data_IF_162888042760
#
_entry.id   IF_162888042760
#
_cell.length_a   1.000
_cell.length_b   1.000
_cell.length_c   1.000
_cell.angle_alpha   90.00
_cell.angle_beta   90.00
_cell.angle_gamma   90.00
#
_symmetry.space_group_name_H-M   'P 1'
#
loop_
_entity.id
_entity.type
_entity.pdbx_description
1 polymer ?
#
# COMPACT_ATOMS: atom_id res chain seq x y z
N UNK A 1 -45.85 41.21 2.47
CA UNK A 1 -45.15 41.07 3.41
C UNK A 1 -45.54 40.88 5.17
N UNK A 2 -45.65 39.95 5.87
CA UNK A 2 -45.96 39.26 6.54
C UNK A 2 -44.93 38.33 7.27
N UNK A 3 -44.97 38.41 8.60
CA UNK A 3 -43.62 37.59 8.78
C UNK A 3 -43.68 36.20 9.08
N UNK A 4 -42.92 35.55 8.45
CA UNK A 4 -42.38 33.88 8.33
C UNK A 4 -41.66 33.55 9.64
N UNK A 5 -41.07 34.45 10.94
CA UNK A 5 -40.80 34.53 11.91
C UNK A 5 -41.59 33.67 12.53
N UNK A 6 -42.67 33.37 13.06
CA UNK A 6 -43.54 32.96 14.12
C UNK A 6 -43.93 31.84 14.22
N UNK A 7 -43.90 31.11 13.16
CA UNK A 7 -44.50 29.46 12.97
C UNK A 7 -43.06 28.59 12.98
N UNK A 8 -42.04 28.16 13.12
CA UNK A 8 -40.77 28.27 13.39
C UNK A 8 -40.41 27.83 15.11
N UNK A 9 -41.78 27.92 16.29
CA UNK A 9 -41.18 28.03 17.09
C UNK A 9 -41.74 27.10 18.22
N UNK A 10 -42.52 26.35 17.53
CA UNK A 10 -43.36 25.02 18.07
C UNK A 10 -43.30 23.31 17.62
N UNK A 11 -42.35 23.30 16.79
CA UNK A 11 -41.43 22.17 16.96
C UNK A 11 -40.87 21.87 17.56
N UNK A 12 -40.36 20.46 17.85
CA UNK A 12 -38.97 20.08 18.35
C UNK A 12 -39.14 19.94 20.12
N UNK A 13 -39.71 19.82 20.78
CA UNK A 13 -39.13 19.24 21.94
C UNK A 13 -39.69 18.07 23.08
N UNK A 14 -39.52 16.99 22.35
CA UNK A 14 -39.62 15.81 23.25
C UNK A 14 -38.02 14.83 23.73
N UNK A 15 -37.39 15.49 24.11
CA UNK A 15 -36.72 15.26 24.54
C UNK A 15 -37.29 14.47 26.46
N UNK A 16 -37.59 13.69 26.54
CA UNK A 16 -38.56 13.13 27.95
C UNK A 16 -38.12 13.55 29.20
N UNK A 17 -36.28 13.33 29.26
CA UNK A 17 -35.81 14.51 30.23
C UNK A 17 -35.93 15.66 30.48
N UNK A 18 -36.90 16.06 30.00
CA UNK A 18 -37.65 18.10 29.87
C UNK A 18 -38.28 17.90 31.46
N UNK A 19 -39.22 16.31 31.82
CA UNK A 19 -39.90 16.56 32.49
C UNK A 19 -39.70 17.01 34.01
N UNK A 20 -37.88 17.42 33.85
CA UNK A 20 -36.99 17.81 35.38
C UNK A 20 -36.40 19.21 35.05
N UNK A 21 -36.15 19.40 33.22
CA UNK A 21 -36.13 21.47 33.17
C UNK A 21 -36.97 22.06 33.84
N UNK A 22 -36.87 22.58 34.88
CA UNK A 22 -37.39 23.69 35.24
C UNK A 22 -36.51 25.37 35.12
N UNK A 23 -37.10 26.03 34.37
CA UNK A 23 -36.49 27.42 33.85
C UNK A 23 -35.41 27.98 34.81
N UNK A 24 -35.52 27.27 36.06
CA UNK A 24 -34.42 28.10 37.31
C UNK A 24 -33.15 27.39 37.81
N UNK A 25 -33.83 25.64 38.06
CA UNK A 25 -32.73 24.64 38.85
C UNK A 25 -32.70 23.16 37.57
N UNK A 26 -31.04 23.48 37.00
CA UNK A 26 -30.42 22.31 36.95
C UNK A 26 -30.79 21.31 37.31
N UNK A 27 -30.48 20.37 37.01
CA UNK A 27 -30.36 18.91 37.47
C UNK A 27 -29.04 18.48 37.49
N UNK A 28 -28.24 18.04 38.62
CA UNK A 28 -27.20 17.48 38.46
C UNK A 28 -26.71 16.33 38.22
N UNK A 29 -26.28 15.48 37.25
CA UNK A 29 -26.09 14.46 36.43
C UNK A 29 -24.91 14.28 36.69
N UNK A 30 -23.87 13.09 37.43
CA UNK A 30 -22.81 12.50 36.78
C UNK A 30 -22.88 11.05 36.10
N UNK A 31 -21.78 11.07 35.63
CA UNK A 31 -21.54 9.51 35.16
C UNK A 31 -20.76 8.31 36.66
N UNK A 32 -20.73 7.27 36.83
CA UNK A 32 -20.08 6.20 37.40
C UNK A 32 -18.93 5.52 36.76
N UNK A 33 -18.13 4.90 37.56
CA UNK A 33 -17.03 4.16 36.46
C UNK A 33 -17.29 3.43 35.57
N UNK A 34 -18.38 3.09 35.33
CA UNK A 34 -19.30 2.17 34.07
C UNK A 34 -19.53 3.11 33.33
N UNK A 35 -19.58 4.44 33.25
CA UNK A 35 -20.10 5.23 32.49
C UNK A 35 -21.48 5.59 32.41
N UNK A 36 -22.24 4.87 32.90
CA UNK A 36 -23.53 5.46 33.44
C UNK A 36 -24.08 6.33 34.22
N UNK A 37 -25.21 7.16 34.12
CA UNK A 37 -25.49 8.19 34.67
C UNK A 37 -25.89 7.62 36.11
N UNK A 38 -25.56 9.01 36.86
CA UNK A 38 -26.08 8.85 38.61
C UNK A 38 -26.81 10.37 38.92
N UNK A 39 -27.94 10.13 38.80
CA UNK A 39 -29.12 11.71 39.46
C UNK A 39 -28.69 12.35 40.74
N UNK A 40 -28.94 13.47 40.95
CA UNK A 40 -28.98 14.23 42.42
C UNK A 40 -30.34 13.45 42.64
N UNK A 41 -30.58 13.00 44.07
CA UNK A 41 -31.68 12.85 44.97
C UNK A 41 -32.56 14.22 45.10
N UNK A 42 -31.75 15.21 45.72
CA UNK A 42 -32.38 15.88 46.62
C UNK A 42 -33.18 17.15 45.05
N UNK A 43 -32.16 17.59 44.08
CA UNK A 43 -32.63 17.86 42.80
C UNK A 43 -33.92 17.49 42.22
N UNK A 44 -34.06 15.92 41.71
CA UNK A 44 -35.44 15.53 41.82
C UNK A 44 -35.95 15.81 42.75
N UNK A 45 -36.41 15.54 43.74
CA UNK A 45 -37.54 15.90 44.56
C UNK A 45 -37.65 17.12 44.89
N UNK A 46 -36.74 18.34 44.52
CA UNK A 46 -37.29 19.74 44.18
C UNK A 46 -37.91 19.55 42.89
N UNK A 47 -37.46 19.58 42.10
CA UNK A 47 -38.34 19.00 41.32
C UNK A 47 -40.03 18.88 40.88
N UNK A 48 -40.30 17.57 41.38
CA UNK A 48 -41.29 16.58 42.03
C UNK A 48 -42.48 17.32 42.91
N UNK A 49 -41.76 18.62 43.94
CA UNK A 49 -42.21 18.93 45.03
C UNK A 49 -42.56 17.85 45.95
N UNK A 50 -41.79 16.65 46.36
CA UNK A 50 -41.26 16.28 47.34
C UNK A 50 -40.29 16.68 48.36
N UNK A 51 -41.25 16.67 49.64
CA UNK A 51 -40.80 17.47 50.74
C UNK A 51 -40.10 16.54 51.41
N UNK A 52 -40.75 15.18 51.49
CA UNK A 52 -39.82 14.42 52.84
C UNK A 52 -38.55 12.99 51.80
N UNK A 53 -37.13 14.23 51.64
CA UNK A 53 -36.61 13.16 50.80
C UNK A 53 -36.19 12.30 51.80
N UNK A 54 -36.06 11.71 52.89
CA UNK A 54 -35.44 10.81 53.79
C UNK A 54 -36.32 9.35 53.41
N UNK A 55 -38.23 9.64 53.47
CA UNK A 55 -38.66 8.69 52.99
C UNK A 55 -38.44 7.89 51.77
N UNK A 56 -38.07 8.30 50.85
CA UNK A 56 -37.73 8.10 49.38
C UNK A 56 -36.56 7.44 49.36
N UNK A 57 -35.49 8.14 50.21
CA UNK A 57 -34.48 7.02 50.22
C UNK A 57 -34.50 6.42 50.85
N UNK A 58 -35.47 6.07 51.76
CA UNK A 58 -36.04 4.51 52.68
C UNK A 58 -36.40 3.87 51.83
N UNK A 59 -37.09 4.43 51.28
CA UNK A 59 -37.67 3.14 49.98
C UNK A 59 -37.06 2.82 49.42
N UNK A 60 -36.22 3.33 48.61
CA UNK A 60 -34.89 2.91 47.62
C UNK A 60 -34.45 2.04 48.21
N UNK A 61 -33.73 1.96 49.56
CA UNK A 61 -32.83 1.72 50.35
C UNK A 61 -33.55 0.23 50.42
N UNK A 62 -35.01 0.00 50.71
CA UNK A 62 -35.29 -0.93 50.50
C UNK A 62 -35.98 -1.77 49.57
N UNK A 63 -35.91 -1.41 48.78
CA UNK A 63 -36.58 -2.19 47.45
C UNK A 63 -35.57 -2.48 46.70
N UNK A 64 -34.35 -1.70 46.52
CA UNK A 64 -33.17 -2.47 46.24
C UNK A 64 -32.08 -3.12 47.12
N UNK A 65 -32.48 -3.16 48.13
CA UNK A 65 -31.64 -4.04 49.44
C UNK A 65 -30.55 -3.72 49.52
N UNK A 66 -30.09 -2.16 49.23
CA UNK A 66 -28.82 -1.66 49.16
C UNK A 66 -28.48 -0.84 50.22
N UNK A 67 -26.98 -1.01 51.19
CA UNK A 67 -26.87 -1.09 52.42
C UNK A 67 -27.04 0.75 52.43
N UNK A 68 -26.54 1.06 51.41
CA UNK A 68 -26.53 3.22 51.04
C UNK A 68 -26.45 3.35 49.44
N UNK A 69 -26.69 4.45 49.53
CA UNK A 69 -27.07 5.07 48.13
C UNK A 69 -25.61 5.69 47.95
N UNK A 70 -25.61 6.05 46.98
CA UNK A 70 -24.20 6.66 46.28
C UNK A 70 -23.68 7.94 46.44
N UNK A 71 -22.88 8.69 46.78
CA UNK A 71 -22.71 10.02 47.30
C UNK A 71 -21.36 10.53 46.58
N UNK A 72 -21.99 11.67 46.20
CA UNK A 72 -20.92 12.61 45.31
C UNK A 72 -21.02 13.85 45.67
N UNK A 73 -19.25 14.49 46.24
CA UNK A 73 -19.07 16.10 46.37
C UNK A 73 -19.73 16.84 45.15
N UNK A 74 -20.19 18.23 45.57
CA UNK A 74 -20.45 19.05 45.09
C UNK A 74 -20.15 20.51 45.68
N UNK A 75 -19.57 21.57 44.82
CA UNK A 75 -18.88 22.83 45.36
C UNK A 75 -19.95 23.69 45.26
N UNK A 76 -20.39 24.16 46.67
CA UNK A 76 -21.89 24.94 46.95
C UNK A 76 -20.77 26.45 47.03
N UNK A 77 -21.85 27.46 47.21
CA UNK A 77 -20.98 28.61 47.64
C UNK A 77 -20.43 28.94 48.79
N UNK A 78 -20.50 28.26 49.65
CA UNK A 78 -19.60 27.95 50.96
C UNK A 78 -18.72 27.21 50.75
N UNK A 79 -18.76 25.61 50.74
CA UNK A 79 -18.37 24.64 51.05
C UNK A 79 -18.43 22.93 49.83
N UNK A 80 -17.55 22.62 49.80
CA UNK A 80 -17.81 20.84 49.49
C UNK A 80 -19.35 20.16 50.26
N UNK A 81 -20.27 19.99 49.32
CA UNK A 81 -21.52 19.03 50.00
C UNK A 81 -21.35 17.45 49.09
N UNK A 82 -21.97 17.00 50.26
CA UNK A 82 -22.08 15.56 49.68
C UNK A 82 -23.42 15.34 49.43
N UNK A 83 -24.09 14.87 48.10
CA UNK A 83 -25.14 14.74 47.72
C UNK A 83 -25.24 13.33 46.99
N UNK A 84 -26.54 13.06 47.78
CA UNK A 84 -26.86 11.74 47.59
C UNK A 84 -27.50 11.57 45.92
N UNK A 85 -26.91 10.72 45.32
CA UNK A 85 -27.18 10.03 44.07
C UNK A 85 -27.36 8.76 43.88
N UNK A 86 -28.62 8.60 43.21
CA UNK A 86 -29.36 7.40 42.55
C UNK A 86 -29.49 7.15 41.15
N UNK A 87 -29.32 5.97 41.01
CA UNK A 87 -29.22 5.15 39.79
C UNK A 87 -30.58 4.82 38.68
N UNK A 88 -30.04 4.99 37.26
CA UNK A 88 -31.37 5.04 36.58
C UNK A 88 -32.12 4.23 36.91
N UNK A 89 -32.47 3.12 37.25
CA UNK A 89 -33.41 1.94 37.67
C UNK A 89 -33.82 2.51 38.95
N UNK A 90 -33.38 3.26 39.92
CA UNK A 90 -33.55 4.01 41.47
C UNK A 90 -34.67 4.80 40.82
N UNK A 91 -33.93 5.82 40.00
CA UNK A 91 -35.15 7.14 39.45
C UNK A 91 -36.09 6.48 39.04
N UNK A 92 -36.16 5.48 38.13
CA UNK A 92 -37.71 4.85 37.59
C UNK A 92 -38.26 4.38 38.78
N UNK A 93 -37.90 3.92 39.33
CA UNK A 93 -38.97 3.14 40.86
C UNK A 93 -39.54 4.64 41.62
N UNK A 94 -38.48 5.84 41.56
CA UNK A 94 -39.67 6.85 42.74
C UNK A 94 -40.75 7.51 41.54
N UNK A 95 -40.43 7.47 40.03
CA UNK A 95 -41.36 8.32 39.36
C UNK A 95 -42.43 7.52 38.65
N UNK A 96 -42.14 5.96 39.03
CA UNK A 96 -43.74 4.79 38.76
C UNK A 96 -44.09 5.30 40.21
N UNK A 97 -43.60 5.49 41.38
CA UNK A 97 -44.35 4.98 42.48
C UNK A 97 -44.74 6.80 43.36
N UNK A 98 -44.86 7.66 42.65
CA UNK A 98 -45.17 8.93 43.45
C UNK A 98 -46.28 9.12 42.51
N UNK A 99 -47.26 10.27 43.31
CA UNK A 99 -48.01 10.51 42.86
C UNK A 99 -48.24 11.67 42.67
N UNK A 100 -47.20 12.74 42.58
CA UNK A 100 -47.22 13.92 41.96
C UNK A 100 -47.59 14.06 40.86
N UNK A 101 -47.75 15.39 40.06
CA UNK A 101 -48.45 15.14 38.68
C UNK A 101 -47.37 15.49 37.49
N UNK A 102 -46.65 15.64 37.67
CA UNK A 102 -45.07 15.74 36.99
C UNK A 102 -45.00 14.23 37.12
N UNK A 103 -44.42 13.64 37.48
CA UNK A 103 -44.29 12.34 37.58
C UNK A 103 -45.64 11.02 36.86
N UNK A 104 -46.97 11.65 36.98
CA UNK A 104 -48.00 11.00 36.77
C UNK A 104 -47.50 11.10 35.15
N UNK A 105 -47.65 12.29 34.13
CA UNK A 105 -47.15 12.46 33.30
C UNK A 105 -46.14 11.14 32.43
N UNK A 106 -45.36 11.04 33.31
CA UNK A 106 -43.77 10.16 32.56
C UNK A 106 -44.94 9.00 32.99
N UNK A 107 -45.47 8.84 33.89
CA UNK A 107 -46.28 7.40 34.22
C UNK A 107 -47.00 6.60 33.47
N UNK A 108 -47.88 8.18 32.49
CA UNK A 108 -49.05 7.61 31.32
C UNK A 108 -47.95 7.39 30.11
N UNK A 109 -46.85 7.83 29.59
CA UNK A 109 -46.19 7.55 28.86
C UNK A 109 -45.62 6.33 28.51
N UNK A 110 -45.12 5.98 29.51
CA UNK A 110 -44.94 4.26 29.92
C UNK A 110 -45.85 3.63 29.71
N UNK A 111 -46.82 3.26 30.33
CA UNK A 111 -48.10 2.64 30.61
C UNK A 111 -48.64 2.36 29.24
N UNK A 112 -48.80 3.74 28.60
CA UNK A 112 -49.78 3.68 27.00
C UNK A 112 -48.89 4.11 26.03
N UNK A 113 -47.90 3.74 26.27
CA UNK A 113 -46.83 4.32 24.72
C UNK A 113 -45.49 3.66 24.85
N UNK A 114 -44.99 3.32 25.98
CA UNK A 114 -43.66 2.78 25.42
C UNK A 114 -43.91 0.67 25.84
N UNK A 115 -44.33 0.52 27.24
CA UNK A 115 -44.91 -0.70 27.40
C UNK A 115 -45.69 -1.42 26.56
N UNK A 116 -46.63 -1.17 25.67
CA UNK A 116 -47.55 -1.34 24.53
C UNK A 116 -46.50 -1.60 23.41
N UNK A 117 -46.08 -0.67 22.95
CA UNK A 117 -44.97 -0.34 21.32
C UNK A 117 -44.16 -1.88 22.08
N UNK A 118 -43.61 -1.82 23.60
CA UNK A 118 -42.57 -2.81 23.26
C UNK A 118 -43.13 -4.22 23.31
N UNK A 119 -44.48 -4.67 23.64
CA UNK A 119 -45.00 -5.90 23.75
C UNK A 119 -45.22 -5.63 22.24
N UNK A 120 -45.89 -5.28 21.41
CA UNK A 120 -46.38 -5.27 20.05
C UNK A 120 -44.95 -5.71 19.40
N UNK A 121 -44.14 -4.73 19.26
CA UNK A 121 -43.00 -4.66 18.46
C UNK A 121 -41.52 -4.92 18.47
N UNK A 122 -41.80 -5.74 19.92
CA UNK A 122 -40.07 -5.90 20.56
C UNK A 122 -39.37 -4.82 20.94
N UNK A 123 -39.47 -3.86 20.19
CA UNK A 123 -38.89 -2.26 20.55
C UNK A 123 -39.79 -1.31 20.42
N UNK A 124 -39.48 -0.17 21.80
CA UNK A 124 -39.60 1.15 21.54
C UNK A 124 -39.08 2.04 20.75
N UNK A 125 -39.82 2.83 19.49
CA UNK A 125 -39.22 3.31 18.37
C UNK A 125 -39.83 4.35 18.31
N UNK A 126 -39.48 6.05 18.99
CA UNK A 126 -39.91 6.67 18.34
C UNK A 126 -40.41 7.18 17.01
N UNK A 127 -41.59 7.06 16.61
CA UNK A 127 -42.05 7.36 15.40
C UNK A 127 -42.09 9.27 15.13
N UNK A 128 -40.37 9.20 15.20
CA UNK A 128 -40.03 10.75 14.62
C UNK A 128 -40.38 11.11 13.19
N UNK A 129 -41.49 12.10 12.93
CA UNK A 129 -42.39 12.03 12.10
C UNK A 129 -41.68 12.53 10.64
N UNK A 130 -42.62 12.19 8.91
CA UNK A 130 -41.64 12.25 8.17
C UNK A 130 -40.72 12.80 7.67
N UNK A 131 -39.63 13.67 8.52
CA UNK A 131 -38.89 14.37 8.30
C UNK A 131 -37.66 13.14 8.39
N UNK A 132 -37.42 12.38 9.55
CA UNK A 132 -36.85 10.87 9.65
C UNK A 132 -36.58 10.70 8.59
N UNK A 133 -37.50 10.08 7.89
CA UNK A 133 -37.35 9.51 6.67
C UNK A 133 -36.91 9.97 5.90
N UNK A 134 -36.73 11.11 5.46
CA UNK A 134 -36.22 12.18 4.61
C UNK A 134 -34.52 12.30 5.01
N UNK A 135 -34.00 12.19 6.21
CA UNK A 135 -33.47 12.30 6.81
C UNK A 135 -32.17 11.56 6.55
N UNK A 136 -33.12 9.66 6.61
CA UNK A 136 -32.67 8.61 6.64
C UNK A 136 -32.33 8.41 4.96
N UNK A 137 -33.11 8.67 4.20
CA UNK A 137 -33.58 8.71 2.87
C UNK A 137 -32.12 9.03 2.26
N UNK A 138 -31.94 10.61 2.71
CA UNK A 138 -30.45 11.94 2.46
C UNK A 138 -29.24 10.81 2.56
N UNK A 139 -29.27 10.25 4.10
CA UNK A 139 -27.81 9.90 4.56
C UNK A 139 -27.60 8.64 3.74
N UNK A 140 -28.87 7.74 3.58
CA UNK A 140 -28.76 6.57 2.39
C UNK A 140 -27.95 7.13 0.62
N UNK A 141 -28.75 7.94 0.30
CA UNK A 141 -28.17 8.70 -0.67
C UNK A 141 -26.74 9.38 -1.11
N UNK A 142 -26.32 10.05 0.07
CA UNK A 142 -24.92 10.14 0.09
C UNK A 142 -23.95 9.47 0.27
N UNK A 143 -24.30 8.33 1.06
CA UNK A 143 -23.52 6.89 1.04
C UNK A 143 -23.76 6.06 -0.17
N UNK A 144 -24.48 6.75 -1.11
CA UNK A 144 -24.75 5.64 -2.92
C UNK A 144 -23.69 6.72 -3.22
N UNK A 145 -23.70 7.96 -3.60
CA UNK A 145 -23.02 9.10 -4.55
C UNK A 145 -21.80 8.39 -3.74
N UNK A 146 -21.28 7.98 -2.60
CA UNK A 146 -20.04 8.11 -2.09
C UNK A 146 -19.35 6.76 -2.98
N UNK A 147 -20.37 5.78 -2.80
CA UNK A 147 -19.90 4.42 -3.45
C UNK A 147 -19.56 4.58 -5.04
N UNK A 148 -20.48 5.54 -5.40
CA UNK A 148 -20.70 5.45 -7.11
C UNK A 148 -19.78 6.51 -7.52
N UNK A 149 -19.12 7.76 -6.79
CA UNK A 149 -18.25 8.29 -7.51
C UNK A 149 -16.47 6.67 -6.63
N UNK A 150 -16.29 6.67 -5.94
CA UNK A 150 -15.96 5.22 -5.61
C UNK A 150 -15.29 3.81 -6.37
N UNK A 151 -16.61 4.14 -7.23
CA UNK A 151 -16.19 3.22 -8.45
C UNK A 151 -15.87 4.18 -9.54
N UNK A 152 -16.05 4.80 -9.98
CA UNK A 152 -15.49 5.42 -10.97
C UNK A 152 -14.14 5.58 -10.88
N UNK A 153 -13.59 6.04 -10.09
CA UNK A 153 -11.82 6.20 -9.56
C UNK A 153 -11.77 4.97 -9.27
N UNK A 154 -12.07 3.52 -9.27
CA UNK A 154 -11.80 2.43 -9.72
C UNK A 154 -11.84 1.74 -11.13
N UNK A 155 -12.41 2.41 -11.75
CA UNK A 155 -12.35 1.83 -13.26
C UNK A 155 -11.37 2.44 -14.05
N UNK A 156 -11.15 4.03 -13.62
CA UNK A 156 -10.17 4.94 -13.87
C UNK A 156 -8.53 4.38 -13.91
N UNK A 157 -8.31 4.13 -12.39
CA UNK A 157 -7.28 3.63 -11.93
C UNK A 157 -7.35 2.03 -12.61
N UNK A 158 -8.21 1.03 -12.85
CA UNK A 158 -7.94 0.31 -13.40
C UNK A 158 -7.48 0.04 -15.00
N UNK A 159 -8.22 1.15 -15.72
CA UNK A 159 -7.86 1.80 -16.98
C UNK A 159 -6.12 2.36 -17.22
N UNK A 160 -6.22 2.66 -16.21
CA UNK A 160 -4.33 3.30 -16.41
C UNK A 160 -3.68 2.02 -16.38
N UNK A 161 -4.00 1.34 -15.46
CA UNK A 161 -3.04 0.05 -15.03
C UNK A 161 -2.98 -0.91 -16.41
N UNK A 162 -4.22 -1.02 -17.10
CA UNK A 162 -3.74 -2.10 -18.73
C UNK A 162 -3.08 -1.38 -19.45
N UNK A 163 -3.33 0.36 -19.07
CA UNK A 163 -2.49 1.36 -20.19
C UNK A 163 -1.50 1.18 -20.14
N UNK A 164 -0.52 0.96 -19.01
CA UNK A 164 0.75 0.78 -18.22
C UNK A 164 1.23 -1.05 -18.56
N UNK A 165 0.52 -1.80 -18.57
CA UNK A 165 0.59 -3.24 -18.37
C UNK A 165 0.94 -3.21 -20.08
N UNK A 166 0.33 -3.04 -21.17
CA UNK A 166 0.51 -2.55 -22.52
C UNK A 166 1.85 -2.18 -23.33
N UNK A 167 1.90 -0.97 -22.53
CA UNK A 167 3.46 -0.17 -22.60
C UNK A 167 4.55 -1.44 -22.12
N UNK A 168 4.14 -1.96 -21.11
CA UNK A 168 5.74 -2.69 -20.60
C UNK A 168 5.67 -4.09 -21.68
N UNK A 169 4.05 -4.55 -22.02
CA UNK A 169 4.29 -5.92 -23.41
C UNK A 169 4.78 -5.42 -24.93
N UNK A 170 4.83 -4.41 -25.23
CA UNK A 170 5.41 -4.11 -26.12
C UNK A 170 7.04 -3.39 -25.97
N UNK A 171 7.02 -2.98 -24.93
CA UNK A 171 8.52 -2.79 -24.75
C UNK A 171 9.33 -4.51 -24.37
N UNK A 172 8.68 -5.24 -23.58
CA UNK A 172 9.30 -6.51 -23.71
C UNK A 172 9.28 -7.34 -24.78
N UNK A 173 8.49 -7.05 -25.92
CA UNK A 173 8.72 -7.59 -27.56
C UNK A 173 9.38 -7.11 -27.86
N UNK A 174 10.04 -6.19 -28.21
CA UNK A 174 11.08 -4.99 -28.48
C UNK A 174 12.14 -5.81 -28.06
N UNK A 175 12.64 -5.62 -26.61
CA UNK A 175 13.88 -6.16 -26.21
C UNK A 175 13.65 -7.52 -26.25
N UNK A 176 12.82 -8.71 -26.51
CA UNK A 176 13.37 -9.48 -27.00
C UNK A 176 13.69 -10.04 -28.31
N UNK A 177 13.36 -8.72 -29.30
CA UNK A 177 13.75 -8.52 -31.01
C UNK A 177 15.12 -8.32 -30.35
N UNK A 178 15.50 -6.96 -30.00
CA UNK A 178 16.77 -6.86 -29.98
C UNK A 178 18.19 -7.73 -29.58
N UNK A 179 17.07 -8.38 -28.26
CA UNK A 179 18.27 -9.74 -27.97
C UNK A 179 18.67 -10.28 -28.48
N UNK A 180 17.47 -11.18 -29.76
CA UNK A 180 17.94 -11.95 -30.72
C UNK A 180 18.86 -11.22 -31.92
N UNK A 181 18.60 -10.13 -32.19
CA UNK A 181 19.27 -9.20 -33.22
C UNK A 181 20.58 -9.09 -32.75
N UNK A 182 21.14 -8.61 -31.67
CA UNK A 182 22.54 -8.33 -30.47
C UNK A 182 22.97 -9.90 -30.80
N UNK A 183 22.27 -11.26 -30.63
CA UNK A 183 23.23 -12.44 -30.71
C UNK A 183 23.59 -13.00 -32.41
N UNK A 184 22.80 -12.32 -33.21
CA UNK A 184 23.06 -12.73 -34.81
C UNK A 184 24.07 -11.45 -34.89
N UNK A 185 24.60 -10.74 -34.68
CA UNK A 185 25.55 -9.60 -35.11
C UNK A 185 26.61 -10.20 -34.04
N UNK A 186 26.90 -10.51 -32.49
CA UNK A 186 27.65 -10.88 -31.75
C UNK A 186 28.25 -12.47 -32.79
N UNK A 187 27.34 -13.37 -33.22
CA UNK A 187 28.04 -14.15 -34.13
C UNK A 187 28.56 -14.06 -35.43
N UNK A 188 27.91 -13.18 -36.33
CA UNK A 188 28.53 -13.04 -37.53
C UNK A 188 29.79 -11.59 -37.06
N UNK A 189 29.98 -11.31 -36.56
CA UNK A 189 31.05 -10.36 -36.12
C UNK A 189 32.58 -11.24 -35.68
N UNK A 190 32.00 -12.10 -34.69
CA UNK A 190 32.72 -13.59 -34.21
C UNK A 190 33.53 -14.59 -35.08
N UNK A 191 32.45 -14.71 -35.94
CA UNK A 191 33.28 -15.44 -37.41
C UNK A 191 33.39 -14.58 -38.23
N UNK A 192 33.34 -13.55 -38.53
CA UNK A 192 34.60 -12.41 -39.53
C UNK A 192 35.86 -12.20 -38.81
N UNK A 193 36.22 -11.73 -37.36
CA UNK A 193 37.28 -11.75 -36.59
C UNK A 193 38.12 -12.97 -36.64
N UNK A 194 37.20 -14.64 -36.59
CA UNK A 194 37.97 -15.32 -36.63
C UNK A 194 38.82 -15.56 -38.14
N UNK A 195 38.15 -15.18 -39.18
CA UNK A 195 38.55 -15.47 -40.55
C UNK A 195 39.36 -14.54 -40.75
N UNK A 196 39.62 -13.11 -40.54
CA UNK A 196 40.32 -11.87 -40.61
C UNK A 196 41.84 -12.12 -39.64
N UNK A 197 41.47 -12.90 -38.40
CA UNK A 197 42.87 -13.30 -37.48
C UNK A 197 43.34 -14.59 -38.33
N UNK A 198 42.43 -15.45 -38.82
CA UNK A 198 43.20 -16.62 -39.50
C UNK A 198 44.00 -16.22 -41.24
N UNK A 199 43.58 -15.29 -41.54
CA UNK A 199 44.22 -14.55 -42.95
C UNK A 199 45.27 -13.59 -42.50
N UNK A 200 45.48 -13.44 -40.87
CA UNK A 200 46.48 -12.50 -40.72
C UNK A 200 48.00 -13.54 -40.31
N UNK A 201 47.10 -14.46 -39.86
CA UNK A 201 48.46 -15.09 -39.57
C UNK A 201 49.26 -16.25 -40.60
N UNK A 202 48.51 -16.12 -41.57
CA UNK A 202 49.31 -16.85 -43.83
C UNK A 202 50.04 -16.10 -43.78
N UNK A 203 49.29 -14.63 -43.90
CA UNK A 203 49.64 -13.49 -44.36
C UNK A 203 51.35 -13.22 -43.55
N UNK A 204 51.08 -13.32 -42.02
CA UNK A 204 52.97 -13.57 -41.31
C UNK A 204 53.82 -14.56 -41.44
N UNK A 205 52.78 -15.61 -41.69
CA UNK A 205 54.00 -16.82 -42.14
C UNK A 205 54.21 -16.21 -43.55
N UNK A 206 53.98 -15.88 -44.25
CA UNK A 206 54.24 -15.46 -45.59
C UNK A 206 55.75 -14.57 -45.68
N UNK A 207 55.48 -13.47 -44.63
CA UNK A 207 56.46 -12.46 -44.13
C UNK A 207 57.62 -13.09 -43.61
N UNK A 208 57.52 -14.15 -42.43
CA UNK A 208 58.55 -14.69 -41.94
C UNK A 208 59.60 -16.00 -43.61
N UNK A 209 58.78 -16.28 -44.28
CA UNK A 209 58.98 -16.97 -45.22
C UNK A 209 60.04 -16.47 -46.13
N UNK A 210 59.75 -15.16 -46.20
CA UNK A 210 60.48 -13.86 -47.15
C UNK A 210 61.18 -13.36 -46.79
N UNK A 211 61.20 -13.36 -45.62
CA UNK A 211 62.60 -12.34 -44.89
C UNK A 211 63.65 -13.56 -44.64
N UNK A 212 63.21 -15.11 -44.93
CA UNK A 212 64.71 -15.65 -45.05
C UNK A 212 64.63 -16.31 -46.25
N UNK A 213 64.42 -15.69 -47.08
CA UNK A 213 64.17 -16.01 -48.81
C UNK A 213 64.52 -16.95 -49.11
N UNK A 214 62.87 -17.87 -48.37
CA UNK A 214 62.80 -19.53 -48.86
C UNK A 214 61.53 -19.71 -50.04
N UNK A 215 61.82 -20.33 -50.42
CA UNK A 215 60.40 -20.99 -50.98
C UNK A 215 59.78 -21.97 -50.52
N UNK A 216 57.83 -21.76 -51.15
CA UNK A 216 57.38 -22.38 -49.62
C UNK A 216 57.93 -24.18 -49.42
N UNK A 217 57.95 -24.59 -50.67
CA UNK A 217 58.60 -26.11 -50.25
C UNK A 217 59.66 -26.38 -49.55
N UNK A 218 60.68 -24.85 -49.77
CA UNK A 218 61.83 -25.32 -48.53
C UNK A 218 61.41 -25.20 -47.13
N UNK A 219 60.54 -24.15 -46.76
CA UNK A 219 59.63 -23.53 -45.71
C UNK A 219 59.12 -24.48 -45.22
N UNK A 220 58.56 -25.46 -45.68
CA UNK A 220 57.36 -26.52 -45.56
C UNK A 220 58.17 -27.87 -44.72
N UNK A 221 59.42 -28.14 -45.62
CA UNK A 221 60.53 -28.71 -45.32
C UNK A 221 60.97 -28.49 -43.67
N UNK A 222 61.45 -27.53 -43.30
CA UNK A 222 61.70 -27.02 -42.28
C UNK A 222 60.83 -27.03 -41.34
N UNK A 223 59.59 -26.66 -41.14
CA UNK A 223 58.46 -26.79 -40.56
C UNK A 223 58.44 -27.77 -40.30
N UNK A 224 59.00 -29.51 -41.22
CA UNK A 224 58.64 -31.03 -41.00
C UNK A 224 56.84 -31.07 -41.46
N UNK A 225 56.70 -30.28 -42.57
CA UNK A 225 55.24 -30.56 -43.02
C UNK A 225 54.83 -30.50 -44.54
N UNK A 226 54.07 -31.16 -45.32
CA UNK A 226 54.09 -31.53 -46.87
C UNK A 226 53.67 -30.11 -47.01
N UNK A 227 54.50 -29.23 -48.58
CA UNK A 227 54.07 -28.29 -49.52
C UNK A 227 52.92 -27.78 -49.32
N UNK A 228 52.03 -28.64 -49.81
CA UNK A 228 50.58 -28.23 -49.74
C UNK A 228 49.43 -27.40 -48.93
N UNK A 229 49.74 -28.59 -47.56
CA UNK A 229 50.00 -28.44 -46.39
C UNK A 229 49.89 -27.04 -45.96
N UNK A 230 51.25 -26.34 -45.66
CA UNK A 230 51.80 -24.79 -45.98
C UNK A 230 51.31 -24.49 -47.09
N UNK A 231 51.14 -24.25 -47.90
CA UNK A 231 50.69 -23.65 -48.48
C UNK A 231 49.04 -23.12 -48.80
N UNK A 232 48.31 -23.95 -47.79
CA UNK A 232 46.99 -24.12 -47.92
C UNK A 232 47.05 -22.68 -46.90
N UNK A 233 47.80 -23.08 -45.04
CA UNK A 233 48.30 -22.36 -44.27
C UNK A 233 48.61 -20.75 -44.83
N UNK A 234 49.77 -21.06 -45.87
CA UNK A 234 49.90 -19.29 -46.09
C UNK A 234 48.57 -18.71 -46.59
N UNK A 235 48.20 -19.71 -47.68
CA UNK A 235 47.28 -18.47 -48.27
C UNK A 235 45.78 -18.58 -47.42
N UNK A 236 45.35 -19.59 -46.87
CA UNK A 236 44.19 -19.13 -46.34
C UNK A 236 43.94 -19.49 -44.99
N UNK A 237 45.48 -19.39 -44.00
CA UNK A 237 45.17 -19.05 -42.90
C UNK A 237 44.41 -19.51 -41.88
N UNK A 238 43.10 -20.70 -42.50
CA UNK A 238 42.40 -20.99 -41.86
C UNK A 238 42.78 -22.42 -41.14
N UNK A 239 43.66 -23.14 -41.96
CA UNK A 239 44.25 -24.60 -41.49
C UNK A 239 45.18 -24.36 -39.90
N UNK A 240 45.37 -24.48 -38.72
CA UNK A 240 46.23 -24.48 -37.85
C UNK A 240 47.23 -24.92 -37.62
N UNK A 241 47.99 -23.99 -37.45
CA UNK A 241 49.17 -24.32 -37.74
C UNK A 241 49.50 -25.08 -36.04
N UNK A 242 50.25 -26.52 -36.69
CA UNK A 242 50.72 -27.61 -35.76
C UNK A 242 51.57 -27.23 -34.42
N UNK A 243 51.30 -27.51 -33.40
CA UNK A 243 51.88 -27.41 -32.21
C UNK A 243 53.53 -27.16 -32.38
N UNK A 244 53.79 -28.69 -33.44
CA UNK A 244 55.55 -29.02 -33.69
C UNK A 244 56.11 -27.87 -34.92
N UNK A 245 54.76 -27.32 -35.63
CA UNK A 245 55.36 -25.86 -36.51
C UNK A 245 55.56 -24.89 -35.44
N UNK A 246 54.96 -24.16 -34.10
CA UNK A 246 54.88 -23.98 -33.70
C UNK A 246 56.58 -23.57 -33.22
N UNK A 247 56.61 -24.51 -32.36
CA UNK A 247 58.07 -24.95 -31.70
C UNK A 247 59.12 -24.61 -32.86
N UNK A 248 58.96 -24.95 -34.12
CA UNK A 248 60.35 -24.63 -35.10
C UNK A 248 60.33 -23.21 -35.10
N UNK A 249 58.74 -22.50 -35.44
CA UNK A 249 58.94 -21.14 -35.82
C UNK A 249 59.47 -20.34 -34.64
N UNK A 250 59.29 -20.39 -33.03
CA UNK A 250 60.01 -20.08 -32.35
C UNK A 250 61.64 -20.45 -31.77
N UNK A 251 61.93 -21.46 -32.27
CA UNK A 251 63.41 -22.02 -31.90
C UNK A 251 64.21 -22.23 -33.06
N UNK A 252 64.18 -21.80 -34.04
CA UNK A 252 64.76 -22.04 -35.15
C UNK A 252 64.72 -20.63 -36.17
N UNK A 253 63.35 -19.85 -36.28
CA UNK A 253 63.17 -18.51 -36.58
C UNK A 253 63.32 -17.42 -35.95
N UNK A 254 63.19 -17.71 -34.54
CA UNK A 254 63.16 -16.73 -33.20
C UNK A 254 61.75 -15.89 -33.19
N UNK A 255 61.04 -16.55 -34.32
CA UNK A 255 59.48 -15.78 -34.48
C UNK A 255 58.74 -15.74 -32.88
N UNK A 256 58.13 -14.49 -32.43
CA UNK A 256 57.10 -14.34 -31.13
C UNK A 256 55.66 -15.34 -31.55
N UNK A 257 55.49 -15.97 -30.78
CA UNK A 257 54.14 -16.78 -31.02
C UNK A 257 52.94 -16.31 -31.00
N UNK A 258 53.16 -15.22 -29.77
CA UNK A 258 52.48 -14.17 -29.75
C UNK A 258 52.03 -13.25 -31.32
N UNK A 259 53.19 -12.64 -31.65
CA UNK A 259 53.20 -11.63 -32.24
C UNK A 259 52.22 -12.50 -34.05
N UNK A 260 53.11 -13.83 -34.50
CA UNK A 260 52.08 -14.58 -34.99
C UNK A 260 50.62 -14.89 -35.47
N UNK A 261 50.19 -15.44 -33.82
CA UNK A 261 49.07 -15.82 -33.59
C UNK A 261 48.02 -14.00 -33.78
N UNK A 262 48.63 -13.20 -33.07
CA UNK A 262 47.55 -11.96 -32.52
C UNK A 262 47.83 -11.00 -33.28
N UNK A 263 48.91 -10.70 -33.70
CA UNK A 263 49.81 -9.62 -34.25
C UNK A 263 50.08 -8.46 -33.11
N UNK A 264 50.00 -8.75 -32.12
CA UNK A 264 50.36 -7.94 -30.69
C UNK A 264 51.23 -7.18 -30.32
N UNK A 265 52.63 -8.39 -31.03
CA UNK A 265 54.09 -8.17 -30.42
C UNK A 265 54.36 -8.07 -31.40
N UNK A 266 55.84 -7.55 -31.05
CA UNK A 266 57.01 -6.52 -31.97
C UNK A 266 57.92 -7.89 -32.83
N UNK A 267 57.63 -8.33 -34.27
CA UNK A 267 57.82 -8.65 -34.94
C UNK A 267 59.37 -9.30 -34.15
N UNK A 268 60.38 -10.36 -33.50
CA UNK A 268 61.70 -9.94 -33.17
C UNK A 268 62.97 -10.75 -34.01
N UNK A 269 62.97 -9.95 -35.11
CA UNK A 269 63.98 -9.78 -36.36
C UNK A 269 63.17 -7.99 -37.01
N UNK A 270 64.51 -7.31 -37.26
CA UNK A 270 64.34 -6.08 -37.99
C UNK A 270 64.32 -6.69 -39.79
N UNK A 271 64.69 -7.34 -39.96
CA UNK A 271 64.40 -8.03 -41.36
C UNK A 271 63.02 -8.46 -41.64
N UNK A 272 61.95 -9.27 -40.96
CA UNK A 272 60.57 -9.41 -40.68
C UNK A 272 59.61 -8.08 -40.63
N UNK A 273 60.44 -6.95 -39.99
CA UNK A 273 60.20 -6.11 -40.20
C UNK A 273 60.19 -4.95 -41.63
N UNK A 274 61.32 -4.96 -41.94
CA UNK A 274 61.39 -4.72 -43.50
C UNK A 274 60.51 -4.93 -44.50
N UNK A 275 60.53 -6.50 -44.23
CA UNK A 275 59.32 -7.24 -45.21
C UNK A 275 58.10 -6.86 -45.24
N UNK A 276 57.55 -7.03 -43.91
CA UNK A 276 55.84 -5.94 -44.17
C UNK A 276 55.57 -4.64 -44.44
N UNK A 277 56.50 -3.81 -44.69
CA UNK A 277 56.31 -2.49 -44.68
C UNK A 277 55.60 -2.81 -46.40
N UNK A 278 56.46 -3.32 -46.96
CA UNK A 278 55.94 -3.91 -48.61
C UNK A 278 54.77 -5.00 -48.95
N UNK A 279 54.33 -5.82 -48.04
CA UNK A 279 53.44 -6.74 -48.17
C UNK A 279 52.07 -6.03 -47.27
N UNK A 280 51.88 -4.78 -46.69
CA UNK A 280 50.63 -3.82 -46.32
C UNK A 280 50.48 -3.02 -47.11
N UNK A 281 51.30 -2.61 -48.16
CA UNK A 281 50.54 -1.27 -48.78
C UNK A 281 50.02 -1.80 -49.54
#
# INVERSE_FOLDING_TARGET
>A
MEDNSTKNQSLANNNNFQIFQREEKKLRIIKNESGEPLFCLKDICDSLEIQNNADIKNAILKEFEAPRLNLAPFQTQGEIQHFTMITEPQLYFMLMRSDKPKAREFRQWVINEVLPSIRKNRAYRLEFGLNDKAFRLEKELDKMKKVSKLKDELIEAKNNLIKTQEKLIKTAKKNKFLKKEYSKEKEENQAWNRTQAALAVGARLASVRKAENLKQIQMAKMLNTEARTYSYIEKDGKSPLRPEMMIILFKEFKVDLQWLITGEAIPTSKEVLNTMRVAFK
#
